data_IF_857315905167
#
_entry.id   IF_857315905167
#
_cell.length_a   1.000
_cell.length_b   1.000
_cell.length_c   1.000
_cell.angle_alpha   90.00
_cell.angle_beta   90.00
_cell.angle_gamma   90.00
#
_symmetry.space_group_name_H-M   'P 1'
#
loop_
_entity.id
_entity.type
_entity.pdbx_description
1 polymer ?
#
# COMPACT_ATOMS: atom_id res chain seq x y z
N UNK A 1 0.75 -0.91 0.98
CA UNK A 1 1.94 -1.52 1.45
C UNK A 1 2.69 -0.94 2.86
N UNK A 2 3.08 0.49 2.91
CA UNK A 2 3.52 1.10 3.51
C UNK A 2 3.29 0.85 4.99
N UNK A 3 2.15 1.11 5.20
CA UNK A 3 1.64 0.71 6.27
C UNK A 3 1.91 -0.54 7.08
N UNK A 4 1.74 -1.80 6.04
CA UNK A 4 2.06 -2.99 6.32
C UNK A 4 3.72 -2.85 6.46
N UNK A 5 4.39 -1.90 6.01
CA UNK A 5 6.13 -1.98 6.35
C UNK A 5 6.78 -1.40 7.67
N UNK A 6 5.92 -0.47 8.23
CA UNK A 6 5.59 0.55 9.29
C UNK A 6 5.58 -0.70 10.29
N UNK A 7 4.09 -1.54 10.48
CA UNK A 7 3.53 -2.32 11.10
C UNK A 7 4.46 -3.53 11.30
N UNK A 8 5.51 -3.77 10.43
CA UNK A 8 5.81 -5.22 10.39
C UNK A 8 5.55 -6.29 9.54
N UNK A 9 3.97 -6.41 9.68
CA UNK A 9 3.22 -6.89 9.04
C UNK A 9 2.75 -7.65 7.64
N UNK A 10 2.62 -8.85 7.05
CA UNK A 10 2.52 -9.53 5.84
C UNK A 10 1.20 -8.95 5.41
N UNK A 11 1.18 -8.99 3.85
CA UNK A 11 0.11 -8.23 2.89
C UNK A 11 -0.35 -9.73 1.67
N UNK A 12 -1.64 -9.56 1.94
CA UNK A 12 -1.75 -10.41 0.78
C UNK A 12 -2.78 -9.83 -0.02
N UNK A 13 -2.43 -10.29 -1.31
CA UNK A 13 -3.23 -9.17 -2.38
C UNK A 13 -3.69 -10.09 -2.97
N UNK A 14 -5.16 -10.19 -3.57
CA UNK A 14 -6.25 -11.03 -3.98
C UNK A 14 -6.78 -9.78 -5.12
N UNK A 15 -6.55 -10.67 -6.48
CA UNK A 15 -7.23 -10.26 -7.44
C UNK A 15 -6.38 -11.00 -8.72
N UNK A 16 -7.35 -10.79 -9.83
CA UNK A 16 -6.94 -11.57 -11.77
C UNK A 16 -5.66 -10.78 -11.68
N UNK A 17 -5.01 -12.14 -12.97
CA UNK A 17 -3.96 -11.70 -13.51
C UNK A 17 -3.48 -11.01 -14.22
N UNK A 18 -1.92 -9.92 -14.39
CA UNK A 18 -1.82 -8.65 -15.11
C UNK A 18 -3.06 -7.35 -13.88
N UNK A 19 -3.06 -7.47 -13.51
CA UNK A 19 -3.45 -6.56 -12.47
C UNK A 19 -2.13 -5.49 -11.88
N UNK A 20 -1.16 -6.00 -12.11
CA UNK A 20 0.07 -5.29 -11.92
C UNK A 20 0.71 -5.14 -10.54
N UNK A 21 -0.12 -6.09 -10.22
CA UNK A 21 0.50 -6.81 -8.51
C UNK A 21 1.94 -6.74 -8.17
N UNK A 22 3.06 -7.35 -9.00
CA UNK A 22 3.88 -7.62 -9.20
C UNK A 22 4.70 -6.36 -9.05
N UNK A 23 4.35 -5.61 -10.14
CA UNK A 23 4.80 -4.03 -10.31
C UNK A 23 5.15 -3.04 -9.52
N UNK A 24 3.85 -3.01 -9.08
CA UNK A 24 3.52 -2.23 -7.65
C UNK A 24 4.30 -2.81 -6.68
N UNK A 25 5.08 -4.02 -6.06
CA UNK A 25 5.58 -4.56 -5.13
C UNK A 25 6.80 -4.09 -5.42
N UNK A 26 7.91 -4.59 -6.31
CA UNK A 26 9.02 -4.18 -6.75
C UNK A 26 9.34 -2.92 -6.86
N UNK A 27 8.17 -1.40 -7.07
CA UNK A 27 8.25 -0.04 -7.00
C UNK A 27 8.72 0.47 -5.28
N UNK A 28 8.00 -0.55 -4.27
CA UNK A 28 7.92 0.02 -3.43
C UNK A 28 9.43 -0.91 -2.84
N UNK A 29 10.12 -1.75 -2.98
CA UNK A 29 11.03 -2.41 -2.67
C UNK A 29 12.43 -1.44 -3.90
N UNK A 30 12.33 -1.58 -4.97
CA UNK A 30 13.12 -0.61 -5.16
C UNK A 30 14.34 0.13 -5.05
N UNK A 31 13.33 1.07 -4.14
CA UNK A 31 13.63 1.92 -3.26
C UNK A 31 14.21 1.86 -1.72
N UNK A 32 13.97 0.65 -1.53
CA UNK A 32 14.49 0.22 0.02
C UNK A 32 16.08 0.11 0.23
N UNK A 33 16.93 -0.39 -1.31
CA UNK A 33 17.95 -0.68 -1.10
C UNK A 33 17.85 -2.57 -0.40
N UNK A 34 17.00 -2.74 -0.38
CA UNK A 34 16.75 -4.51 0.58
C UNK A 34 16.84 -5.83 -0.03
N UNK A 35 17.29 -6.80 -0.25
CA UNK A 35 17.55 -7.97 -0.61
C UNK A 35 16.37 -8.01 -0.08
N UNK A 36 15.66 -8.61 -1.94
CA UNK A 36 14.14 -9.36 -2.21
C UNK A 36 14.21 -10.08 -3.12
N UNK A 37 13.09 -11.10 -2.58
CA UNK A 37 13.35 -12.53 -3.15
C UNK A 37 11.73 -12.26 -3.64
N UNK A 38 12.10 -12.86 -5.15
CA UNK A 38 10.86 -12.90 -5.83
C UNK A 38 10.40 -14.53 -6.14
N UNK A 39 9.57 -15.01 -6.34
CA UNK A 39 9.43 -16.05 -6.48
C UNK A 39 7.55 -16.43 -7.05
N UNK A 40 7.10 -17.50 -8.01
CA UNK A 40 6.13 -17.95 -8.71
C UNK A 40 5.99 -19.33 -7.80
N UNK A 41 4.86 -19.35 -6.95
CA UNK A 41 4.63 -20.77 -6.42
C UNK A 41 3.57 -21.42 -7.39
N UNK A 42 4.20 -22.41 -7.80
CA UNK A 42 3.68 -23.42 -8.95
C UNK A 42 3.29 -25.01 -7.62
N UNK A 43 2.45 -25.86 -8.22
CA UNK A 43 1.91 -27.11 -7.43
C UNK A 43 2.84 -28.16 -7.55
N UNK A 44 4.22 -27.90 -8.19
CA UNK A 44 5.47 -28.97 -8.35
C UNK A 44 6.85 -28.19 -7.79
N UNK A 45 6.34 -26.91 -7.24
CA UNK A 45 7.87 -26.10 -6.24
C UNK A 45 7.84 -27.26 -5.52
N UNK A 46 9.52 -26.99 -5.23
CA UNK A 46 10.53 -27.84 -4.64
C UNK A 46 10.66 -26.92 -3.77
N UNK A 47 10.97 -27.42 -2.46
CA UNK A 47 11.24 -26.69 -1.07
C UNK A 47 12.58 -25.98 -1.28
N UNK A 48 13.82 -26.17 -2.67
CA UNK A 48 14.62 -26.00 -2.72
C UNK A 48 14.79 -24.98 -3.32
N UNK A 49 13.56 -24.45 -4.46
CA UNK A 49 13.48 -23.22 -5.12
C UNK A 49 13.13 -22.35 -4.02
N UNK A 50 12.71 -22.65 -2.97
CA UNK A 50 12.57 -21.46 -2.23
C UNK A 50 13.66 -20.74 -0.96
N UNK A 51 14.08 -21.80 -0.41
CA UNK A 51 14.67 -22.21 0.91
C UNK A 51 16.05 -22.35 0.47
N UNK A 52 16.73 -23.22 -0.63
CA UNK A 52 18.04 -23.48 -1.16
C UNK A 52 18.19 -24.77 -0.96
N UNK A 53 18.79 -25.33 -2.10
CA UNK A 53 19.45 -26.98 -2.09
C UNK A 53 19.77 -27.49 -1.00
N UNK A 54 20.32 -29.00 -0.92
CA UNK A 54 20.81 -28.68 0.15
C UNK A 54 22.30 -29.10 -0.13
N UNK A 55 23.22 -28.50 0.92
CA UNK A 55 24.78 -28.56 0.22
C UNK A 55 25.36 -30.07 0.58
N UNK A 56 25.56 -30.22 -0.30
CA UNK A 56 26.00 -31.77 -0.64
C UNK A 56 27.41 -32.14 0.27
N UNK A 57 28.25 -31.32 0.69
CA UNK A 57 29.35 -31.68 1.45
C UNK A 57 28.97 -31.56 2.40
N UNK A 58 28.28 -31.28 3.35
CA UNK A 58 27.73 -30.84 4.29
C UNK A 58 27.08 -31.92 4.37
N UNK A 59 25.94 -32.47 3.62
CA UNK A 59 25.27 -33.56 3.48
C UNK A 59 25.98 -35.09 3.88
N UNK A 60 27.06 -35.32 2.91
CA UNK A 60 28.37 -36.18 3.03
C UNK A 60 28.91 -36.13 4.59
N UNK A 61 28.73 -35.28 5.35
CA UNK A 61 29.54 -35.11 6.20
C UNK A 61 28.03 -35.63 7.52
N UNK A 62 26.85 -35.73 6.97
CA UNK A 62 26.02 -36.40 7.84
C UNK A 62 25.24 -35.26 8.27
N UNK A 63 25.14 -34.00 8.05
CA UNK A 63 24.71 -32.58 7.86
C UNK A 63 23.49 -32.53 6.65
N UNK A 64 22.22 -32.21 7.22
CA UNK A 64 21.28 -31.57 6.62
C UNK A 64 21.00 -29.98 6.97
N UNK A 65 21.77 -29.43 6.11
CA UNK A 65 21.86 -28.15 6.11
C UNK A 65 21.96 -27.44 4.30
N UNK A 66 20.82 -26.24 4.23
CA UNK A 66 20.78 -26.06 2.90
C UNK A 66 21.37 -24.62 2.67
N UNK A 67 21.69 -24.57 1.41
CA UNK A 67 22.30 -23.11 1.20
C UNK A 67 21.23 -22.11 0.49
N UNK A 68 21.38 -21.48 1.67
CA UNK A 68 20.33 -20.55 1.62
C UNK A 68 20.60 -19.20 1.02
N UNK A 69 22.08 -18.96 0.21
CA UNK A 69 22.41 -17.90 -0.76
C UNK A 69 21.52 -17.22 -1.64
N UNK A 70 21.19 -16.33 -1.39
CA UNK A 70 19.86 -15.28 -2.26
C UNK A 70 18.68 -15.95 -2.71
N UNK A 71 18.13 -16.63 -1.13
CA UNK A 71 16.83 -17.72 -1.57
C UNK A 71 15.85 -17.05 -0.12
N UNK A 72 14.52 -17.15 0.36
CA UNK A 72 14.47 -16.43 1.19
C UNK A 72 14.54 -16.35 2.43
N UNK A 73 14.98 -17.33 2.99
CA UNK A 73 15.60 -17.57 4.64
C UNK A 73 16.76 -16.03 4.73
N UNK A 74 17.26 -15.27 3.12
CA UNK A 74 17.78 -14.36 3.93
C UNK A 74 17.39 -13.00 3.04
N UNK A 75 15.97 -13.11 2.64
CA UNK A 75 15.40 -12.17 2.19
C UNK A 75 15.29 -10.47 3.19
N UNK A 76 15.02 -9.59 2.94
CA UNK A 76 14.21 -8.70 3.72
C UNK A 76 13.09 -8.22 3.40
N UNK A 77 12.57 -8.40 2.29
CA UNK A 77 11.51 -8.42 1.61
C UNK A 77 11.12 -9.40 0.23
N UNK A 78 10.14 -9.95 0.55
CA UNK A 78 9.56 -11.38 -0.23
C UNK A 78 8.19 -10.71 -1.52
N UNK A 79 8.27 -11.18 -2.01
CA UNK A 79 7.00 -11.07 -3.20
C UNK A 79 6.90 -12.91 -3.77
N UNK A 80 5.84 -13.34 -2.66
CA UNK A 80 5.37 -14.78 -3.36
C UNK A 80 4.03 -14.53 -4.57
N UNK A 81 4.39 -15.14 -5.51
CA UNK A 81 3.09 -14.61 -6.20
C UNK A 81 2.05 -16.29 -6.39
N UNK A 82 1.15 -16.41 -6.67
CA UNK A 82 -0.02 -18.08 -6.50
C UNK A 82 0.49 -18.30 -5.24
N UNK A 83 0.76 -17.84 -3.78
CA UNK A 83 1.32 -18.33 -2.55
C UNK A 83 0.63 -19.59 -1.96
N UNK A 84 -0.68 -20.40 -2.39
CA UNK A 84 -1.98 -21.16 -2.10
C UNK A 84 -1.24 -22.21 -2.78
N UNK A 85 -0.67 -22.09 -3.90
CA UNK A 85 -0.76 -23.42 -4.99
C UNK A 85 0.52 -24.17 -4.30
N UNK A 86 0.98 -23.72 -3.16
CA UNK A 86 2.23 -24.51 -2.94
C UNK A 86 2.19 -25.84 -2.04
N UNK A 87 3.12 -27.02 -2.26
CA UNK A 87 2.90 -28.08 -1.29
C UNK A 87 2.67 -28.00 -0.04
N UNK A 88 2.15 -28.78 0.49
CA UNK A 88 2.07 -28.74 2.11
C UNK A 88 2.99 -28.37 3.25
N UNK A 89 4.70 -29.17 2.27
CA UNK A 89 5.48 -28.96 2.77
C UNK A 89 6.20 -27.45 2.83
N UNK A 90 6.02 -26.93 1.61
CA UNK A 90 6.38 -25.30 1.08
C UNK A 90 5.36 -24.81 2.46
N UNK A 91 4.31 -24.63 2.70
CA UNK A 91 3.46 -24.01 3.22
C UNK A 91 3.94 -24.07 4.69
N UNK A 92 4.36 -25.22 5.14
CA UNK A 92 4.41 -25.16 6.70
C UNK A 92 5.95 -24.64 6.76
N UNK A 93 6.33 -24.61 5.67
CA UNK A 93 7.76 -24.16 6.05
C UNK A 93 7.86 -22.31 6.13
N UNK A 94 7.18 -21.73 5.14
CA UNK A 94 6.42 -20.50 4.95
C UNK A 94 5.67 -20.22 6.40
N UNK A 95 4.96 -21.23 7.34
CA UNK A 95 4.41 -20.51 8.44
C UNK A 95 6.04 -20.03 9.48
N UNK A 96 6.25 -20.99 8.86
CA UNK A 96 7.74 -20.61 10.35
C UNK A 96 8.55 -19.29 9.68
N UNK A 97 9.12 -19.08 8.57
CA UNK A 97 9.39 -17.89 8.11
C UNK A 97 8.56 -16.55 8.54
N UNK A 98 7.00 -16.88 8.20
CA UNK A 98 6.28 -15.47 8.01
C UNK A 98 5.76 -15.26 10.07
N UNK A 99 5.90 -16.32 10.61
CA UNK A 99 5.22 -16.43 12.00
C UNK A 99 6.51 -15.69 13.00
N UNK A 100 7.30 -16.99 12.72
CA UNK A 100 8.66 -16.95 13.80
C UNK A 100 9.95 -15.35 13.24
N UNK A 101 9.75 -15.86 11.69
CA UNK A 101 11.20 -14.81 11.27
C UNK A 101 12.11 -15.87 11.57
N UNK A 102 12.06 -17.16 11.51
CA UNK A 102 12.82 -18.32 11.26
C UNK A 102 12.68 -19.39 10.32
N UNK A 103 14.08 -20.11 10.21
CA UNK A 103 13.56 -21.26 9.23
C UNK A 103 14.86 -22.78 9.74
N UNK A 104 13.71 -23.46 9.90
CA UNK A 104 14.20 -24.59 10.15
C UNK A 104 14.20 -25.53 9.36
N UNK A 105 15.23 -26.02 9.51
CA UNK A 105 15.29 -27.97 8.61
C UNK A 105 16.53 -28.95 9.08
N UNK A 106 16.01 -30.03 9.47
CA UNK A 106 16.36 -30.73 11.12
C UNK A 106 17.59 -30.18 12.23
N UNK A 107 18.20 -29.96 11.90
CA UNK A 107 19.20 -29.45 13.17
C UNK A 107 20.07 -27.69 12.47
N UNK A 108 19.73 -27.33 11.52
CA UNK A 108 19.43 -26.10 10.69
C UNK A 108 18.53 -25.09 11.10
N UNK A 109 18.67 -24.18 11.97
CA UNK A 109 18.04 -23.07 12.36
C UNK A 109 18.63 -21.42 12.29
N UNK A 110 17.85 -21.00 11.68
CA UNK A 110 18.50 -19.85 11.58
C UNK A 110 17.15 -18.32 11.73
N UNK A 111 17.64 -17.21 11.98
CA UNK A 111 16.72 -16.06 12.18
C UNK A 111 16.40 -15.60 10.20
N UNK A 112 15.19 -14.93 9.90
CA UNK A 112 14.83 -14.43 8.85
C UNK A 112 14.85 -13.19 8.85
N UNK A 113 15.86 -11.98 8.07
CA UNK A 113 15.88 -10.83 8.04
C UNK A 113 14.36 -10.05 7.89
N UNK A 114 13.43 -11.11 7.06
CA UNK A 114 12.14 -10.29 6.53
C UNK A 114 11.58 -9.15 7.21
N UNK A 115 11.37 -8.35 6.35
CA UNK A 115 10.39 -7.26 7.29
C UNK A 115 9.12 -7.06 7.11
N UNK A 116 9.13 -7.67 5.05
CA UNK A 116 7.07 -7.95 4.73
C UNK A 116 7.57 -8.43 3.75
N UNK A 117 6.63 -9.39 3.88
CA UNK A 117 6.32 -10.64 2.70
C UNK A 117 4.78 -10.13 2.05
N UNK A 118 4.52 -10.12 0.54
CA UNK A 118 3.51 -9.86 -0.14
C UNK A 118 3.17 -10.97 -1.15
N UNK A 119 2.55 -11.90 -0.38
CA UNK A 119 1.73 -12.72 -1.06
C UNK A 119 0.54 -12.32 -1.89
N UNK A 120 0.54 -12.74 -2.95
CA UNK A 120 -0.28 -12.57 -4.01
C UNK A 120 -0.91 -14.16 -4.84
N UNK A 121 -2.48 -14.20 -4.88
CA UNK A 121 -3.08 -15.30 -5.58
C UNK A 121 -4.35 -14.26 -6.10
N UNK A 122 -5.16 -14.97 -6.87
CA UNK A 122 -6.16 -14.68 -8.27
C UNK A 122 -7.40 -14.81 -6.95
N UNK A 123 -7.52 -15.71 -6.02
CA UNK A 123 -9.13 -16.20 -5.26
C UNK A 123 -7.91 -16.67 -3.97
N UNK A 124 -9.08 -16.28 -2.99
CA UNK A 124 -8.95 -16.92 -1.74
C UNK A 124 -9.02 -18.34 -1.11
N UNK A 125 -8.20 -19.11 -1.14
CA UNK A 125 -8.51 -20.69 -0.60
C UNK A 125 -10.03 -20.87 0.10
N UNK A 126 -10.47 -22.21 -0.61
CA UNK A 126 -11.80 -22.61 0.09
C UNK A 126 -11.58 -23.73 1.22
N UNK A 127 -10.23 -24.33 0.96
CA UNK A 127 -9.79 -25.24 2.07
C UNK A 127 -9.73 -24.59 3.44
N UNK A 128 -10.24 -25.24 4.24
CA UNK A 128 -10.05 -24.51 5.85
C UNK A 128 -8.70 -24.77 6.34
N UNK A 129 -7.24 -25.32 5.83
CA UNK A 129 -6.16 -25.80 5.70
C UNK A 129 -5.33 -24.46 5.32
N UNK A 130 -5.61 -24.12 4.46
CA UNK A 130 -5.33 -22.95 3.71
C UNK A 130 -5.89 -21.45 4.25
N UNK A 131 -6.65 -21.03 4.32
CA UNK A 131 -7.31 -20.46 5.45
C UNK A 131 -6.35 -20.20 6.87
N UNK A 132 -6.07 -21.05 7.38
CA UNK A 132 -5.28 -20.78 8.90
C UNK A 132 -3.69 -20.12 7.94
N UNK A 133 -3.51 -20.37 7.29
CA UNK A 133 -1.85 -19.86 6.30
C UNK A 133 -2.66 -18.69 5.92
N UNK A 134 -3.47 -18.29 5.16
CA UNK A 134 -4.00 -16.88 4.81
C UNK A 134 -3.74 -16.10 5.88
N UNK A 135 -4.85 -16.33 7.52
CA UNK A 135 -4.38 -15.83 8.61
C UNK A 135 -3.11 -14.95 8.75
N UNK A 136 -2.38 -15.30 8.26
CA UNK A 136 -0.80 -15.03 8.55
C UNK A 136 -0.36 -13.76 7.85
N UNK A 137 -0.85 -13.75 6.88
CA UNK A 137 -1.01 -12.37 6.19
C UNK A 137 -2.04 -11.81 6.83
N UNK A 138 -1.70 -10.64 7.50
CA UNK A 138 -2.78 -10.05 8.32
C UNK A 138 -3.53 -8.81 7.31
N UNK A 139 -2.89 -7.94 6.50
CA UNK A 139 -3.43 -6.95 6.31
C UNK A 139 -3.96 -8.19 4.41
N UNK A 140 -4.94 -7.67 4.20
CA UNK A 140 -5.29 -8.47 2.79
C UNK A 140 -6.22 -6.56 1.64
N UNK A 141 -6.19 -6.76 0.61
CA UNK A 141 -6.16 -6.42 -0.22
C UNK A 141 -6.64 -6.60 -1.57
N UNK A 142 -8.23 -6.25 -1.79
CA UNK A 142 -8.58 -6.98 -3.44
C UNK A 142 -8.49 -5.46 -4.51
N UNK A 143 -7.85 -6.18 -5.40
CA UNK A 143 -7.29 -5.79 -6.42
C UNK A 143 -7.90 -5.77 -7.34
N UNK A 144 -9.15 -5.08 -8.37
CA UNK A 144 -9.58 -5.05 -9.35
C UNK A 144 -8.80 -4.96 -10.56
N UNK A 145 -8.91 -5.27 -11.73
CA UNK A 145 -8.45 -4.56 -13.28
C UNK A 145 -9.15 -2.98 -12.86
N UNK A 146 -8.07 -2.82 -14.24
CA UNK A 146 -7.65 -1.17 -14.10
C UNK A 146 -9.61 -0.94 -14.40
N UNK A 147 -10.13 0.73 -14.27
CA UNK A 147 -11.35 0.70 -14.77
C UNK A 147 -11.05 1.47 -15.71
N UNK A 148 -12.26 1.24 -17.11
CA UNK A 148 -12.21 1.49 -18.62
C UNK A 148 -11.54 3.22 -18.07
N UNK A 149 -12.27 3.64 -17.38
CA UNK A 149 -11.99 5.33 -17.49
C UNK A 149 -10.02 5.87 -17.40
N UNK A 150 -9.32 4.57 -16.68
CA UNK A 150 -8.16 4.93 -16.57
C UNK A 150 -7.30 3.60 -17.85
N UNK A 151 -8.12 3.34 -18.97
CA UNK A 151 -7.57 2.41 -20.12
C UNK A 151 -6.92 3.13 -20.65
N UNK A 152 -7.00 4.42 -21.33
CA UNK A 152 -6.40 5.34 -21.84
C UNK A 152 -4.93 6.15 -21.51
N UNK A 153 -4.73 6.16 -20.09
CA UNK A 153 -3.28 6.20 -19.34
C UNK A 153 -2.73 4.84 -19.95
N UNK A 154 -3.39 3.45 -19.35
CA UNK A 154 -2.38 2.32 -19.04
C UNK A 154 -1.41 2.05 -20.83
N UNK A 155 -2.48 2.45 -21.80
CA UNK A 155 -2.55 2.00 -22.72
C UNK A 155 -1.50 3.47 -23.59
N UNK A 156 -1.16 4.12 -23.38
CA UNK A 156 -0.24 5.71 -23.53
C UNK A 156 1.27 4.95 -23.11
N UNK A 157 0.93 3.86 -21.90
CA UNK A 157 2.69 3.97 -21.40
C UNK A 157 2.38 5.06 -20.50
N UNK A 158 1.79 5.83 -20.07
CA UNK A 158 1.41 6.77 -19.48
C UNK A 158 1.14 5.71 -17.31
N UNK A 159 2.45 6.01 -16.79
CA UNK A 159 2.18 4.99 -16.15
C UNK A 159 1.06 5.16 -15.19
N UNK A 160 0.00 4.40 -15.17
CA UNK A 160 -1.41 4.44 -14.22
C UNK A 160 -0.65 4.49 -12.80
N UNK A 161 0.06 5.42 -11.96
CA UNK A 161 1.08 5.21 -11.16
C UNK A 161 1.84 4.33 -10.79
N UNK A 162 2.90 4.79 -11.95
CA UNK A 162 4.05 5.10 -11.62
C UNK A 162 3.78 6.48 -10.71
N UNK A 163 4.36 6.25 -9.58
CA UNK A 163 5.40 6.86 -9.05
C UNK A 163 6.30 6.77 -9.64
N UNK A 164 6.86 7.67 -10.86
CA UNK A 164 7.59 8.33 -10.79
C UNK A 164 8.20 9.18 -9.76
N UNK A 165 9.95 8.40 -9.39
CA UNK A 165 10.06 8.35 -7.99
C UNK A 165 10.66 10.07 -7.98
N UNK A 166 9.52 10.87 -7.17
CA UNK A 166 9.73 12.49 -7.97
C UNK A 166 10.62 13.57 -7.60
N UNK A 167 11.45 13.34 -8.74
CA UNK A 167 12.61 14.10 -8.54
C UNK A 167 12.76 14.64 -7.23
N UNK A 168 13.45 14.45 -6.69
CA UNK A 168 14.04 14.91 -5.31
C UNK A 168 13.77 14.00 -4.14
N UNK A 169 12.95 12.98 -4.07
CA UNK A 169 13.01 12.39 -2.64
C UNK A 169 13.49 10.31 -2.56
N UNK A 170 14.40 10.96 -2.09
CA UNK A 170 15.29 9.53 -1.62
C UNK A 170 14.38 8.71 -0.79
N UNK A 171 13.92 7.08 -1.19
CA UNK A 171 13.12 6.21 -0.95
C UNK A 171 13.73 5.56 0.17
N UNK A 172 12.73 5.44 1.57
CA UNK A 172 12.61 4.82 2.16
C UNK A 172 13.63 3.78 2.72
N UNK A 173 14.34 3.75 3.16
CA UNK A 173 15.60 3.41 3.69
C UNK A 173 15.29 1.87 4.55
N UNK A 174 15.86 0.78 4.30
CA UNK A 174 15.99 -0.38 5.27
C UNK A 174 15.78 0.24 6.51
N UNK A 175 16.69 1.19 6.88
CA UNK A 175 17.12 1.71 8.49
C UNK A 175 16.06 2.43 8.53
N UNK A 176 15.28 3.67 7.77
CA UNK A 176 13.94 3.94 8.47
C UNK A 176 12.70 3.13 8.89
N UNK A 177 12.50 2.10 7.90
CA UNK A 177 11.81 1.19 7.94
C UNK A 177 11.38 1.05 9.37
N UNK A 178 13.19 0.39 9.74
CA UNK A 178 13.14 -0.28 11.15
C UNK A 178 12.94 0.48 12.19
N UNK A 179 13.52 2.03 12.34
CA UNK A 179 13.17 3.05 12.96
C UNK A 179 11.33 3.30 13.10
N UNK A 180 11.08 3.48 11.90
CA UNK A 180 9.75 3.45 11.74
C UNK A 180 8.35 2.70 12.71
N UNK A 181 9.32 1.34 12.53
CA UNK A 181 8.60 0.18 13.08
C UNK A 181 8.78 0.40 14.87
N UNK A 182 9.76 0.40 15.16
CA UNK A 182 9.97 0.79 16.67
C UNK A 182 9.43 1.84 17.59
N UNK A 183 9.44 3.27 16.68
CA UNK A 183 8.34 4.07 17.11
C UNK A 183 7.12 3.80 16.82
N UNK A 184 6.44 3.04 16.12
CA UNK A 184 5.13 2.22 16.00
C UNK A 184 4.53 1.93 16.98
N UNK A 185 5.67 0.74 17.67
CA UNK A 185 5.90 0.00 18.84
C UNK A 185 5.26 0.57 20.24
N UNK A 186 5.65 1.78 20.19
CA UNK A 186 5.42 3.00 21.61
C UNK A 186 4.29 3.82 20.86
N UNK A 187 3.44 3.68 20.29
CA UNK A 187 2.19 4.37 20.26
C UNK A 187 1.64 3.84 21.49
N UNK A 188 0.44 4.95 22.12
CA UNK A 188 -0.52 4.70 22.78
C UNK A 188 -1.69 4.26 22.21
N UNK A 189 -1.86 3.27 22.67
CA UNK A 189 -3.01 2.54 21.81
C UNK A 189 -4.10 2.27 22.87
N UNK A 190 -4.16 2.74 24.25
CA UNK A 190 -4.92 2.94 25.64
C UNK A 190 -6.19 3.47 25.01
N UNK A 191 -6.56 4.60 24.53
CA UNK A 191 -7.75 5.68 24.27
C UNK A 191 -8.44 5.05 23.25
N UNK A 192 -7.73 4.48 21.85
CA UNK A 192 -8.60 3.86 21.31
C UNK A 192 -9.07 2.39 21.43
N UNK A 193 -8.58 1.55 22.13
CA UNK A 193 -8.67 0.32 22.96
C UNK A 193 -10.39 -0.11 22.56
N UNK A 194 -11.06 0.52 23.71
CA UNK A 194 -12.23 0.73 23.75
C UNK A 194 -13.23 0.70 22.24
N UNK A 195 -13.15 1.60 21.28
CA UNK A 195 -13.81 1.87 20.11
C UNK A 195 -13.12 0.40 19.10
N UNK A 196 -11.96 0.33 19.55
CA UNK A 196 -11.55 -0.88 18.48
C UNK A 196 -12.15 -2.57 19.23
N UNK A 197 -12.32 -2.37 20.18
CA UNK A 197 -12.94 -3.77 20.50
C UNK A 197 -14.76 -3.34 20.16
N UNK A 198 -15.74 -1.98 19.80
CA UNK A 198 -16.29 -1.90 19.34
C UNK A 198 -16.55 -2.49 18.25
N UNK A 199 -15.29 -1.59 17.60
CA UNK A 199 -15.61 -1.92 15.77
C UNK A 199 -15.80 -3.08 15.62
N UNK A 200 -14.20 -4.12 16.18
CA UNK A 200 -14.53 -5.52 16.30
C UNK A 200 -16.05 -6.88 16.51
N UNK A 201 -16.69 -6.16 17.64
CA UNK A 201 -17.82 -6.37 18.13
C UNK A 201 -18.78 -6.50 17.11
N UNK A 202 -18.87 -5.23 16.56
CA UNK A 202 -19.82 -4.92 15.00
C UNK A 202 -19.59 -5.93 13.95
N UNK A 203 -18.50 -6.12 13.51
CA UNK A 203 -17.86 -6.67 12.51
C UNK A 203 -18.46 -8.44 12.93
N UNK A 204 -18.21 -8.97 14.39
CA UNK A 204 -18.13 -10.15 14.18
C UNK A 204 -19.89 -10.33 14.30
N UNK A 205 -20.76 -9.65 14.68
CA UNK A 205 -22.29 -9.48 14.79
C UNK A 205 -22.78 -9.31 12.78
N UNK A 206 -21.85 -8.89 12.42
CA UNK A 206 -22.47 -9.25 10.85
C UNK A 206 -22.11 -10.72 10.58
N UNK A 207 -21.36 -11.52 10.85
CA UNK A 207 -20.99 -12.42 10.92
C UNK A 207 -19.38 -12.83 10.17
N UNK A 208 -19.14 -11.51 10.15
CA UNK A 208 -17.14 -11.18 9.36
C UNK A 208 -16.15 -12.26 10.81
N UNK A 209 -15.37 -13.05 10.35
CA UNK A 209 -14.87 -13.99 11.35
C UNK A 209 -13.75 -13.47 11.54
N UNK A 210 -13.19 -12.88 12.18
CA UNK A 210 -11.62 -12.14 13.10
C UNK A 210 -10.76 -13.24 13.83
N UNK A 211 -10.00 -13.89 13.62
CA UNK A 211 -9.32 -14.53 14.60
C UNK A 211 -9.13 -13.72 15.89
N UNK A 212 -8.43 -14.26 17.02
CA UNK A 212 -8.15 -13.64 17.85
C UNK A 212 -6.16 -12.97 17.72
N UNK A 213 -5.72 -14.03 17.12
CA UNK A 213 -4.65 -13.44 16.47
C UNK A 213 -4.85 -12.02 15.49
N UNK A 214 -5.67 -11.63 14.65
CA UNK A 214 -5.70 -11.06 13.67
C UNK A 214 -6.09 -9.42 14.49
N UNK A 215 -7.29 -9.65 15.77
CA UNK A 215 -7.51 -8.91 16.67
C UNK A 215 -6.51 -8.49 17.24
N UNK A 216 -5.33 -9.20 17.86
CA UNK A 216 -4.54 -8.94 18.87
C UNK A 216 -4.00 -8.29 18.01
N UNK A 217 -2.83 -8.46 16.40
CA UNK A 217 -1.98 -8.01 15.51
C UNK A 217 -2.81 -6.75 15.08
N UNK A 218 -4.15 -6.40 15.05
CA UNK A 218 -4.65 -5.54 14.15
C UNK A 218 -4.29 -4.07 14.77
N UNK A 219 -4.12 -4.40 15.57
CA UNK A 219 -3.51 -3.14 16.92
C UNK A 219 -2.21 -2.26 16.60
N UNK A 220 -1.49 -3.32 15.59
CA UNK A 220 0.13 -2.67 14.94
C UNK A 220 -0.17 -2.19 13.94
N UNK A 221 -1.69 -2.41 13.41
CA UNK A 221 -1.58 -1.57 12.01
C UNK A 221 -2.28 -0.11 12.29
N UNK A 222 -3.02 -0.07 13.88
CA UNK A 222 -3.88 1.26 14.44
C UNK A 222 -2.54 1.81 14.53
N UNK A 223 -1.64 1.40 15.55
CA UNK A 223 -0.28 2.39 15.67
C UNK A 223 0.47 2.84 14.48
N UNK A 224 0.79 1.63 13.02
CA UNK A 224 1.37 2.48 12.49
C UNK A 224 0.63 3.32 11.52
N UNK A 225 -0.95 3.65 11.52
CA UNK A 225 -1.55 4.55 10.92
C UNK A 225 -1.35 5.71 11.93
N UNK A 226 -1.99 5.93 12.97
CA UNK A 226 -1.14 6.86 14.18
C UNK A 226 -0.04 7.76 13.66
N UNK A 227 1.26 6.66 13.77
CA UNK A 227 2.32 7.20 13.40
C UNK A 227 2.96 7.89 12.25
N UNK A 228 1.99 7.31 11.00
CA UNK A 228 1.73 7.71 9.86
C UNK A 228 1.46 9.65 9.60
N UNK A 229 0.51 9.34 10.62
CA UNK A 229 -0.53 10.75 11.05
C UNK A 229 0.32 11.92 12.02
N UNK A 230 1.72 11.44 12.25
CA UNK A 230 2.51 12.13 12.93
C UNK A 230 1.96 12.15 14.74
N UNK A 231 1.33 11.27 15.51
CA UNK A 231 0.71 10.93 16.35
C UNK A 231 1.46 10.11 17.10
N UNK A 232 1.90 10.34 18.53
CA UNK A 232 2.60 9.27 19.61
C UNK A 232 1.17 8.92 20.66
N UNK A 233 -0.10 8.57 20.09
CA UNK A 233 -0.98 8.25 20.54
C UNK A 233 -2.32 7.98 19.44
N UNK A 234 -2.67 7.09 19.19
CA UNK A 234 -3.97 6.30 18.56
C UNK A 234 -5.46 7.22 18.59
N UNK A 235 -5.82 7.70 18.17
CA UNK A 235 -7.00 7.86 18.18
C UNK A 235 -8.29 7.30 17.12
N UNK A 236 -9.26 7.40 17.53
CA UNK A 236 -10.85 6.68 16.62
C UNK A 236 -10.27 6.93 14.82
N UNK A 237 -9.66 8.02 14.46
CA UNK A 237 -9.57 8.48 13.46
C UNK A 237 -8.45 7.09 12.73
N UNK A 238 -7.78 6.52 13.54
CA UNK A 238 -6.37 5.37 13.26
C UNK A 238 -7.20 3.97 12.97
N UNK A 239 -8.35 4.17 13.43
CA UNK A 239 -9.52 2.66 13.24
C UNK A 239 -9.18 2.22 11.79
N UNK A 240 -8.97 2.81 10.79
CA UNK A 240 -9.54 2.55 8.83
C UNK A 240 -8.77 1.45 8.69
N UNK A 241 -7.50 0.91 9.65
CA UNK A 241 -7.08 0.03 8.80
C UNK A 241 -7.81 -1.39 9.50
N UNK A 242 -8.84 -1.69 10.26
CA UNK A 242 -9.34 -2.43 10.64
C UNK A 242 -9.99 -3.32 9.44
N UNK A 243 -10.82 -1.98 8.42
CA UNK A 243 -11.17 -3.07 7.08
C UNK A 243 -10.12 -3.95 6.43
N UNK A 244 -9.02 -4.38 6.90
CA UNK A 244 -7.96 -4.60 5.95
C UNK A 244 -7.79 -5.96 6.64
N UNK A 245 -8.17 -6.10 7.86
CA UNK A 245 -8.33 -7.14 8.51
C UNK A 245 -9.03 -8.68 7.94
N UNK A 246 -9.80 -7.78 6.97
CA UNK A 246 -11.34 -8.67 7.06
C UNK A 246 -10.42 -9.29 5.40
N UNK A 247 -10.99 -10.74 5.58
CA UNK A 247 -10.33 -11.56 4.62
C UNK A 247 -11.58 -12.31 3.48
N UNK A 248 -12.15 -11.36 3.23
CA UNK A 248 -13.71 -11.69 2.26
C UNK A 248 -14.40 -10.55 1.48
N UNK A 249 -13.86 -10.50 0.45
CA UNK A 249 -14.80 -9.13 -0.24
C UNK A 249 -15.99 -8.67 -0.01
N UNK A 250 -17.13 -9.14 0.14
CA UNK A 250 -18.11 -9.12 0.49
C UNK A 250 -18.19 -8.29 1.86
N UNK A 251 -17.63 -9.04 2.78
CA UNK A 251 -17.51 -8.58 4.28
C UNK A 251 -16.74 -7.41 4.62
N UNK A 252 -15.71 -7.11 3.67
CA UNK A 252 -14.78 -6.43 3.54
C UNK A 252 -15.64 -4.94 3.13
N UNK A 253 -16.03 -5.11 2.10
CA UNK A 253 -17.03 -3.49 1.72
C UNK A 253 -17.99 -3.02 2.61
N UNK A 254 -19.00 -4.32 3.27
CA UNK A 254 -20.07 -4.13 4.09
C UNK A 254 -19.46 -3.66 5.85
N UNK A 255 -18.34 -3.99 5.91
CA UNK A 255 -17.33 -3.52 6.99
C UNK A 255 -16.72 -1.97 6.60
N UNK A 256 -16.50 -1.34 5.45
CA UNK A 256 -16.87 -0.43 5.04
C UNK A 256 -17.34 0.77 4.93
N UNK A 257 -18.35 0.13 4.82
CA UNK A 257 -20.06 1.03 4.68
C UNK A 257 -20.38 1.07 6.25
N UNK A 258 -20.46 0.11 6.72
CA UNK A 258 -20.40 0.19 8.53
C UNK A 258 -19.72 1.22 9.11
N UNK A 259 -18.44 1.27 9.17
CA UNK A 259 -17.77 1.80 9.63
C UNK A 259 -17.51 3.43 9.25
N UNK A 260 -17.62 3.75 8.03
CA UNK A 260 -18.08 4.98 7.36
C UNK A 260 -18.72 5.88 8.50
N UNK A 261 -19.79 5.76 9.37
CA UNK A 261 -19.60 7.03 10.16
C UNK A 261 -18.61 7.07 11.34
N UNK A 262 -18.29 6.06 12.10
CA UNK A 262 -17.01 5.82 13.32
C UNK A 262 -15.82 6.29 12.22
N UNK A 263 -15.31 5.97 11.24
CA UNK A 263 -14.35 6.18 9.97
C UNK A 263 -14.64 7.63 9.45
N UNK A 264 -15.95 7.92 9.33
CA UNK A 264 -16.09 9.39 8.55
C UNK A 264 -15.36 10.65 9.34
N UNK A 265 -14.88 10.40 10.33
CA UNK A 265 -14.33 11.43 11.45
C UNK A 265 -12.43 10.81 10.64
N UNK A 266 -12.35 9.66 10.85
CA UNK A 266 -10.89 8.66 10.53
C UNK A 266 -10.48 9.10 8.96
N UNK A 267 -11.83 9.17 8.12
CA UNK A 267 -11.32 9.33 6.74
C UNK A 267 -10.80 11.00 6.65
N UNK A 268 -9.66 11.09 6.93
CA UNK A 268 -9.05 11.95 6.39
C UNK A 268 -8.76 11.54 5.06
N UNK A 269 -8.84 12.32 4.28
CA UNK A 269 -8.12 12.38 2.54
C UNK A 269 -7.19 11.76 1.99
N UNK A 270 -6.16 11.68 3.69
CA UNK A 270 -4.91 11.26 3.90
C UNK A 270 -4.94 9.79 3.56
N UNK A 271 -5.88 9.02 3.05
CA UNK A 271 -5.61 7.33 2.21
C UNK A 271 -4.95 7.01 1.49
N UNK A 272 -5.85 7.79 0.51
CA UNK A 272 -4.87 8.12 -0.95
C UNK A 272 -3.91 9.12 -0.60
N UNK A 273 -4.22 10.77 0.05
CA UNK A 273 -3.75 11.52 0.18
C UNK A 273 -2.25 11.44 1.42
N UNK A 274 -2.16 10.55 1.95
CA UNK A 274 -1.02 10.13 2.89
C UNK A 274 -0.97 9.10 3.21
N UNK A 275 -1.45 8.05 2.15
CA UNK A 275 -0.01 7.39 0.95
C UNK A 275 0.83 8.32 0.18
N UNK A 276 0.20 9.09 -0.36
CA UNK A 276 1.00 10.53 -1.30
C UNK A 276 0.92 11.50 -0.28
N UNK A 277 1.03 11.52 0.98
CA UNK A 277 1.33 12.39 1.98
C UNK A 277 2.47 12.11 3.57
N UNK A 278 2.38 11.12 3.75
CA UNK A 278 3.37 9.68 4.51
C UNK A 278 4.74 9.90 3.62
N UNK A 279 4.59 10.31 2.47
CA UNK A 279 5.90 10.20 1.44
C UNK A 279 5.66 12.19 0.99
N UNK A 280 4.91 12.76 1.51
CA UNK A 280 5.45 14.40 0.62
C UNK A 280 4.31 15.17 2.09
N UNK A 281 5.31 16.29 2.71
CA UNK A 281 5.14 17.09 3.23
C UNK A 281 3.96 18.43 3.07
N UNK A 282 3.54 19.37 3.45
CA UNK A 282 2.08 20.45 2.92
C UNK A 282 3.39 20.35 2.15
N UNK A 283 4.24 20.98 2.01
CA UNK A 283 5.40 21.87 1.06
C UNK A 283 5.66 20.77 0.08
N UNK A 284 5.40 19.77 -0.54
CA UNK A 284 5.78 18.81 -1.58
C UNK A 284 4.34 18.92 -2.28
N UNK A 285 3.43 18.31 -1.74
CA UNK A 285 2.60 18.47 -2.21
C UNK A 285 2.13 20.47 -2.57
N UNK A 286 2.03 21.05 -2.50
CA UNK A 286 2.23 22.21 -2.77
C UNK A 286 2.93 22.45 -3.98
N UNK A 287 4.62 21.77 -4.03
CA UNK A 287 5.24 22.03 -5.37
C UNK A 287 4.57 21.39 -6.52
N UNK A 288 3.62 20.12 -6.43
CA UNK A 288 3.12 19.22 -6.92
C UNK A 288 1.81 19.92 -7.81
N UNK A 289 1.02 20.30 -7.12
CA UNK A 289 0.25 21.23 -7.47
C UNK A 289 0.20 22.23 -7.96
N UNK A 290 1.56 22.91 -8.29
CA UNK A 290 2.13 24.05 -8.61
C UNK A 290 2.96 23.80 -9.98
N UNK A 291 3.35 22.78 -10.47
CA UNK A 291 3.84 21.90 -11.55
C UNK A 291 2.88 21.41 -12.36
N UNK A 292 1.41 20.72 -11.60
CA UNK A 292 0.50 20.47 -12.73
C UNK A 292 -0.73 21.54 -12.96
N UNK A 293 -0.52 22.49 -11.89
CA UNK A 293 -1.67 23.64 -12.44
C UNK A 293 -0.43 24.46 -13.41
N UNK A 294 0.94 24.87 -13.72
CA UNK A 294 1.27 25.44 -14.64
C UNK A 294 1.71 24.34 -15.59
N UNK A 295 1.53 23.11 -15.72
CA UNK A 295 1.38 22.06 -17.43
C UNK A 295 0.18 22.54 -17.45
N UNK A 296 -1.06 22.27 -16.87
CA UNK A 296 -2.64 22.54 -17.14
C UNK A 296 -2.77 23.62 -18.05
N UNK A 297 -2.19 24.98 -17.20
CA UNK A 297 -2.15 26.50 -18.13
C UNK A 297 -1.81 26.19 -19.50
N UNK A 298 -0.20 25.62 -19.47
CA UNK A 298 0.72 25.32 -20.72
C UNK A 298 0.04 24.60 -21.76
N UNK A 299 -0.93 23.82 -21.64
CA UNK A 299 -1.79 23.02 -22.03
C UNK A 299 -3.41 23.94 -22.76
N UNK A 300 -3.68 24.69 -22.30
CA UNK A 300 -4.78 25.26 -22.68
C UNK A 300 -4.71 26.12 -23.95
N UNK A 301 -5.84 25.36 -24.84
CA UNK A 301 -5.78 25.55 -26.10
C UNK A 301 -6.29 27.00 -26.68
N UNK A 302 -5.57 27.90 -27.69
CA UNK A 302 -5.32 28.65 -28.32
C UNK A 302 -6.84 29.42 -28.66
N UNK A 303 -7.51 28.20 -29.26
CA UNK A 303 -8.62 28.42 -29.61
C UNK A 303 -10.03 28.17 -28.69
N UNK A 304 -10.82 29.17 -28.23
CA UNK A 304 -11.41 29.11 -27.04
C UNK A 304 -12.93 28.56 -27.99
N UNK A 305 -13.14 28.49 -28.92
CA UNK A 305 -14.41 28.46 -29.37
C UNK A 305 -14.36 26.97 -29.37
N UNK A 306 -13.17 26.18 -29.72
CA UNK A 306 -13.06 24.55 -29.66
C UNK A 306 -13.89 23.67 -28.43
N UNK A 307 -14.62 23.03 -28.92
CA UNK A 307 -14.70 21.89 -27.68
C UNK A 307 -13.72 20.99 -27.14
N UNK A 308 -12.47 21.04 -27.30
CA UNK A 308 -11.54 20.90 -26.82
C UNK A 308 -11.23 22.21 -25.51
N UNK A 309 -11.49 23.63 -25.34
CA UNK A 309 -11.41 24.32 -24.70
C UNK A 309 -12.27 24.28 -23.28
N UNK A 310 -13.33 23.89 -23.67
CA UNK A 310 -14.73 23.52 -22.78
C UNK A 310 -14.05 22.53 -22.03
N UNK A 311 -13.25 21.47 -22.50
CA UNK A 311 -13.37 20.38 -21.79
C UNK A 311 -11.97 20.51 -21.11
N UNK A 312 -10.86 21.50 -21.58
CA UNK A 312 -10.05 22.00 -20.48
C UNK A 312 -10.19 23.17 -19.36
N UNK A 313 -11.39 23.58 -19.97
CA UNK A 313 -12.07 24.47 -18.70
C UNK A 313 -12.42 24.04 -17.39
N UNK A 314 -13.11 22.81 -17.82
CA UNK A 314 -13.78 21.92 -17.02
C UNK A 314 -12.81 21.38 -15.97
N UNK A 315 -11.45 20.81 -16.94
CA UNK A 315 -10.53 20.01 -16.06
C UNK A 315 -9.99 21.35 -14.98
N UNK A 316 -9.84 22.64 -15.71
CA UNK A 316 -9.21 23.83 -14.78
C UNK A 316 -10.24 24.14 -13.68
N UNK A 317 -10.84 24.63 -13.93
CA UNK A 317 -12.29 24.84 -12.95
C UNK A 317 -12.21 23.54 -11.27
N UNK A 318 -12.19 22.44 -11.95
CA UNK A 318 -12.26 21.13 -11.47
C UNK A 318 -10.72 21.57 -10.30
N UNK A 319 -9.43 21.36 -10.65
CA UNK A 319 -8.08 21.56 -10.72
C UNK A 319 -8.26 22.95 -9.29
N UNK A 320 -8.88 23.96 -9.77
CA UNK A 320 -8.84 24.92 -8.69
C UNK A 320 -9.31 24.66 -7.58
N UNK A 321 -10.74 24.50 -7.79
CA UNK A 321 -11.30 23.71 -6.66
C UNK A 321 -10.62 22.95 -5.56
N UNK A 322 -9.90 21.98 -6.23
CA UNK A 322 -8.97 21.10 -5.66
C UNK A 322 -7.67 21.72 -5.33
N UNK A 323 -7.34 22.63 -5.79
CA UNK A 323 -6.49 23.43 -4.76
C UNK A 323 -6.85 24.45 -3.70
N UNK A 324 -7.67 24.92 -3.65
CA UNK A 324 -8.54 25.63 -2.55
C UNK A 324 -9.26 25.08 -1.56
N UNK A 325 -9.23 23.86 -2.01
CA UNK A 325 -10.09 22.20 -0.93
C UNK A 325 -8.69 21.71 0.05
N UNK A 326 -7.48 21.85 -0.59
CA UNK A 326 -6.11 21.67 -0.40
C UNK A 326 -5.73 22.52 0.59
N UNK A 327 -4.97 23.68 0.49
CA UNK A 327 -4.42 24.68 0.69
C UNK A 327 -5.28 25.97 1.54
N UNK A 328 -5.43 26.58 2.77
CA UNK A 328 -6.15 27.51 2.87
C UNK A 328 -5.26 28.86 1.94
N UNK A 329 -5.93 29.85 1.52
CA UNK A 329 -5.23 30.91 1.38
C UNK A 329 -4.33 31.93 2.13
N UNK A 330 -4.24 31.55 3.11
CA UNK A 330 -2.79 32.19 4.23
C UNK A 330 -1.61 31.08 4.09
N UNK A 331 -2.39 30.21 3.69
CA UNK A 331 -1.13 28.53 4.08
C UNK A 331 -0.44 28.16 3.00
N UNK A 332 -0.94 28.93 1.80
CA UNK A 332 -0.77 28.59 0.40
C UNK A 332 1.30 28.70 -0.15
N UNK A 333 1.86 27.94 -0.41
CA UNK A 333 3.20 28.17 -0.69
C UNK A 333 3.46 28.95 -2.09
N UNK A 334 3.89 30.04 -1.99
CA UNK A 334 4.49 31.45 -3.07
C UNK A 334 4.30 30.47 -4.91
N UNK A 335 4.52 29.03 -4.75
CA UNK A 335 4.84 28.50 -6.35
C UNK A 335 3.73 28.45 -6.47
N UNK A 336 2.56 27.82 -5.81
CA UNK A 336 1.16 27.21 -5.74
C UNK A 336 0.68 28.36 -5.91
N UNK A 337 0.25 29.31 -4.85
CA UNK A 337 -0.22 30.59 -5.65
C UNK A 337 -0.37 31.20 -7.24
N UNK A 338 1.33 31.23 -7.74
CA UNK A 338 1.46 31.57 -8.95
C UNK A 338 0.68 30.93 -10.16
N UNK A 339 1.48 29.77 -9.73
CA UNK A 339 0.57 28.11 -10.55
C UNK A 339 -0.85 28.39 -10.56
N UNK A 340 -2.06 28.86 -9.88
CA UNK A 340 -3.06 29.19 -9.51
C UNK A 340 -3.33 30.16 -9.79
N UNK A 341 -2.86 30.91 -10.13
CA UNK A 341 -3.47 32.33 -10.78
C UNK A 341 -3.27 32.64 -12.20
N UNK A 342 -2.16 32.00 -12.38
CA UNK A 342 -1.70 31.81 -14.23
C UNK A 342 -2.91 31.07 -14.50
N UNK A 343 -3.26 30.05 -13.90
CA UNK A 343 -4.60 29.25 -14.15
C UNK A 343 -5.61 30.03 -14.35
N UNK A 344 -5.88 30.84 -13.20
CA UNK A 344 -7.26 31.57 -13.29
C UNK A 344 -7.32 32.48 -14.24
N UNK A 345 -6.29 33.46 -14.49
CA UNK A 345 -5.81 34.38 -15.92
C UNK A 345 -6.54 33.74 -17.02
N UNK A 346 -5.95 32.37 -17.81
CA UNK A 346 -6.35 31.74 -18.69
C UNK A 346 -7.67 31.39 -18.65
N UNK A 347 -8.09 31.26 -17.43
CA UNK A 347 -10.05 30.76 -17.50
C UNK A 347 -10.49 31.93 -17.54
N UNK A 348 -10.11 33.39 -17.10
CA UNK A 348 -10.65 34.21 -17.23
C UNK A 348 -10.53 35.27 -18.37
N UNK A 349 -9.55 35.01 -19.25
CA UNK A 349 -9.23 35.98 -20.42
C UNK A 349 -10.65 36.53 -21.08
N UNK A 350 -10.70 37.45 -21.83
CA UNK A 350 -11.32 37.30 -22.85
C UNK A 350 -11.08 37.05 -24.08
N UNK A 351 -12.20 36.16 -24.87
CA UNK A 351 -11.64 36.07 -26.02
C UNK A 351 -11.52 37.30 -27.06
N UNK A 352 -10.49 37.01 -27.82
CA UNK A 352 -9.69 38.43 -28.29
C UNK A 352 -11.11 38.23 -29.73
N UNK A 353 -11.73 39.11 -29.63
CA UNK A 353 -12.24 39.54 -30.47
C UNK A 353 -14.14 40.06 -30.40
N UNK A 354 -14.08 39.82 -29.00
CA UNK A 354 -15.69 40.35 -28.59
C UNK A 354 -15.65 41.97 -28.13
N UNK A 355 -15.30 43.09 -29.48
CA UNK A 355 -15.93 44.49 -28.76
C UNK A 355 -17.38 44.43 -28.24
N UNK A 356 -17.22 45.58 -27.50
CA UNK A 356 -18.72 45.36 -26.69
C UNK A 356 -19.24 46.50 -28.04
N UNK A 357 -20.31 46.32 -28.22
CA UNK A 357 -21.66 47.16 -28.33
C UNK A 357 -22.81 47.52 -27.73
#
# INVERSE_FOLDING_TARGET
MHLALVAREHLLLIGPPGTGKSAAVRACAAGTGARCFEYLIGRFTEPAELFGPLDLEALRAGKLRPDISGMLPEAEFAFLDEVFLGSTAILNALLGVLNERRYRRGHFDTAVPLRCCVGASNALPEDPGLAAFADRFLVTAFVDPLADTDLEALLAGDPVASVEPGDGEAPLTLAEIDALAEAAARIDLAPVRPAYAQVVRKLRARGVRLSDRRVVRGQSLVAAAALIAGRMAAEEADLWPVIHLVQDRIAQDEARDLLRVELGAAASPVLPAAAKAAGYGPAARAADLAREGEALAASAPDDRTAPAFEAWLVRAESFLVQIDAAFGAEERPPALAAARDALLTRCRAPVAGATPA
#
